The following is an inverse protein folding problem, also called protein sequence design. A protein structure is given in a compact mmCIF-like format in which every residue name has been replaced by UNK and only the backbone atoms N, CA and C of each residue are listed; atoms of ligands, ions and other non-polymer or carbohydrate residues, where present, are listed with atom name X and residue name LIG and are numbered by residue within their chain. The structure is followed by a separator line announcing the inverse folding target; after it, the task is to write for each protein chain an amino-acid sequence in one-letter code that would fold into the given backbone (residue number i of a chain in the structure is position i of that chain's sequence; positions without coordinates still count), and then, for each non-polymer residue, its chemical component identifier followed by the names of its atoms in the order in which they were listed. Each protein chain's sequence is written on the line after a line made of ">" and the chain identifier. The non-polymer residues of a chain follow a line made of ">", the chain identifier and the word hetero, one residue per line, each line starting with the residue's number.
data_IF_001294626008
#
_entry.id   IF_001294626008
#
_cell.length_a   1.000
_cell.length_b   1.000
_cell.length_c   1.000
_cell.angle_alpha   90.00
_cell.angle_beta   90.00
_cell.angle_gamma   90.00
#
_symmetry.space_group_name_H-M   'P 1'
#
loop_
_entity.id
_entity.type
_entity.pdbx_description
1 polymer ?
#
# COMPACT_ATOMS: atom_id res chain seq x y z
N UNK A 1 27.99 -37.78 -26.33
CA UNK A 1 28.18 -35.98 -25.55
C UNK A 1 27.05 -35.28 -26.21
N UNK A 2 27.09 -35.20 -27.71
CA UNK A 2 26.31 -34.14 -27.92
C UNK A 2 24.89 -34.15 -27.04
N UNK A 3 24.09 -35.89 -27.57
CA UNK A 3 23.01 -35.66 -26.63
C UNK A 3 22.48 -35.55 -25.48
N UNK A 4 23.85 -35.86 -24.18
CA UNK A 4 24.01 -34.90 -22.86
C UNK A 4 24.35 -34.38 -23.00
N UNK A 5 24.76 -33.21 -23.55
CA UNK A 5 24.99 -31.73 -23.59
C UNK A 5 23.32 -30.98 -24.00
N UNK A 6 22.62 -31.61 -24.93
CA UNK A 6 21.52 -30.93 -25.53
C UNK A 6 20.67 -31.28 -24.33
N UNK A 7 20.53 -32.34 -24.00
CA UNK A 7 19.47 -33.04 -22.54
C UNK A 7 20.01 -32.22 -21.15
N UNK A 8 21.37 -31.72 -21.04
CA UNK A 8 21.62 -30.83 -19.84
C UNK A 8 21.56 -29.25 -20.22
N UNK A 9 21.17 -28.81 -21.30
CA UNK A 9 20.70 -27.50 -21.64
C UNK A 9 19.27 -27.49 -21.57
N UNK A 10 18.57 -28.33 -21.63
CA UNK A 10 16.95 -28.49 -21.87
C UNK A 10 16.74 -28.53 -20.19
N UNK A 11 17.40 -29.07 -19.43
CA UNK A 11 17.03 -29.84 -17.97
C UNK A 11 17.41 -28.48 -17.25
N UNK A 12 18.15 -27.94 -17.33
CA UNK A 12 19.17 -26.10 -16.69
C UNK A 12 17.69 -25.30 -17.23
N UNK A 13 17.35 -25.12 -18.63
CA UNK A 13 16.19 -24.42 -18.96
C UNK A 13 15.06 -24.59 -18.44
N UNK A 14 14.52 -26.12 -18.10
CA UNK A 14 13.11 -26.12 -17.03
C UNK A 14 13.45 -25.63 -15.65
N UNK A 15 14.66 -25.80 -15.21
CA UNK A 15 14.84 -25.81 -14.05
C UNK A 15 14.92 -24.13 -13.57
N UNK A 16 15.34 -23.10 -15.25
CA UNK A 16 15.54 -21.72 -14.60
C UNK A 16 13.97 -21.28 -14.66
N UNK A 17 13.21 -22.10 -15.91
CA UNK A 17 11.59 -21.52 -15.79
C UNK A 17 10.87 -21.97 -14.52
N UNK A 18 11.38 -23.08 -13.90
CA UNK A 18 10.29 -23.49 -12.66
C UNK A 18 10.73 -22.62 -11.59
N UNK A 19 11.75 -21.66 -11.47
CA UNK A 19 12.27 -20.68 -10.35
C UNK A 19 10.93 -19.60 -10.72
N UNK A 20 10.06 -19.29 -12.19
CA UNK A 20 9.44 -18.18 -12.15
C UNK A 20 8.14 -18.82 -11.81
N UNK A 21 8.09 -20.07 -12.08
CA UNK A 21 6.45 -20.62 -11.54
C UNK A 21 6.68 -20.89 -9.84
N UNK A 22 7.38 -20.87 -9.17
CA UNK A 22 7.61 -21.54 -7.26
C UNK A 22 7.59 -19.29 -6.96
N UNK A 23 8.32 -18.55 -7.45
CA UNK A 23 8.32 -17.70 -6.86
C UNK A 23 7.59 -16.06 -7.62
N UNK A 24 7.57 -15.88 -8.56
CA UNK A 24 7.35 -15.03 -9.41
C UNK A 24 5.90 -15.15 -9.71
N UNK A 25 4.67 -15.81 -8.59
CA UNK A 25 3.70 -15.99 -9.12
C UNK A 25 2.60 -14.65 -8.74
N UNK A 26 1.72 -13.82 -9.22
CA UNK A 26 0.50 -12.87 -8.93
C UNK A 26 0.07 -13.34 -7.82
N UNK A 27 -0.11 -12.59 -6.74
CA UNK A 27 -0.98 -12.45 -5.80
C UNK A 27 -2.20 -12.26 -6.18
N UNK A 28 -2.65 -11.38 -7.10
CA UNK A 28 -3.93 -10.42 -7.42
C UNK A 28 -4.85 -11.71 -7.66
N UNK A 29 -5.99 -11.80 -7.39
CA UNK A 29 -7.26 -12.96 -7.52
C UNK A 29 -8.55 -12.25 -8.77
N UNK A 30 -8.69 -12.87 -9.68
CA UNK A 30 -9.53 -12.36 -10.48
C UNK A 30 -10.79 -12.72 -10.27
N UNK A 31 -12.08 -12.12 -10.07
CA UNK A 31 -13.31 -12.27 -9.92
C UNK A 31 -13.66 -12.52 -8.91
N UNK A 32 -13.38 -11.61 -7.62
CA UNK A 32 -13.84 -11.39 -6.63
C UNK A 32 -14.53 -10.08 -6.70
N UNK A 33 -16.13 -10.51 -6.25
CA UNK A 33 -16.53 -9.08 -6.01
C UNK A 33 -16.85 -8.16 -5.08
N UNK A 34 -16.60 -6.88 -5.60
CA UNK A 34 -16.24 -5.94 -4.31
C UNK A 34 -17.64 -5.85 -3.44
N UNK A 35 -17.43 -6.09 -1.99
CA UNK A 35 -18.67 -5.42 -0.97
C UNK A 35 -19.70 -4.32 -1.47
N UNK A 36 -20.52 -4.25 -0.74
CA UNK A 36 -21.33 -2.78 -1.27
C UNK A 36 -20.33 -1.63 -0.46
N UNK A 37 -21.16 -0.71 -0.43
CA UNK A 37 -20.53 1.14 -0.03
C UNK A 37 -21.43 0.67 1.52
N UNK A 38 -20.50 1.36 2.43
CA UNK A 38 -21.04 2.24 3.77
C UNK A 38 -21.88 2.88 3.43
N UNK A 39 -22.47 3.29 4.22
CA UNK A 39 -23.68 4.19 4.47
C UNK A 39 -23.63 5.63 5.27
N UNK A 40 -24.02 6.15 5.07
CA UNK A 40 -23.56 7.59 6.35
C UNK A 40 -22.44 7.60 6.48
N UNK A 41 -21.28 7.75 5.58
CA UNK A 41 -19.59 8.07 5.87
C UNK A 41 -19.31 9.57 6.23
N UNK A 42 -18.01 9.03 7.43
CA UNK A 42 -17.38 10.46 7.64
C UNK A 42 -17.33 11.47 7.38
N UNK A 43 -16.98 11.16 6.06
CA UNK A 43 -16.08 12.19 4.96
C UNK A 43 -16.92 12.30 3.54
N UNK A 44 -17.06 13.10 2.70
CA UNK A 44 -17.67 12.83 1.27
C UNK A 44 -16.58 13.12 0.56
N UNK A 45 -15.43 13.65 1.04
CA UNK A 45 -14.28 13.11 -0.02
C UNK A 45 -12.42 13.47 1.10
N UNK A 46 -12.17 12.45 0.00
CA UNK A 46 -10.37 12.47 0.81
C UNK A 46 -9.46 13.07 -0.32
N UNK A 47 -8.66 13.83 0.51
CA UNK A 47 -6.94 14.24 0.15
C UNK A 47 -6.07 13.37 0.45
N UNK A 48 -5.40 12.57 -0.55
CA UNK A 48 -4.12 11.89 -0.34
C UNK A 48 -2.65 12.51 -1.35
N UNK A 49 -1.94 12.78 0.12
CA UNK A 49 -0.63 13.69 0.00
C UNK A 49 0.51 12.14 0.40
N UNK A 50 1.00 12.24 -0.91
CA UNK A 50 2.17 11.12 -0.92
C UNK A 50 3.40 12.08 -1.04
N UNK A 51 4.51 11.83 0.00
CA UNK A 51 5.66 12.80 -0.34
C UNK A 51 7.15 11.47 -0.33
N UNK A 52 6.99 11.30 -1.63
CA UNK A 52 7.84 9.93 -1.96
C UNK A 52 9.44 10.15 -1.23
N UNK A 53 10.00 9.15 -0.80
CA UNK A 53 10.91 8.87 -0.79
C UNK A 53 11.32 9.19 1.41
N UNK A 54 10.50 9.90 1.63
CA UNK A 54 10.37 10.70 2.94
C UNK A 54 10.43 9.47 4.32
N UNK A 55 11.25 9.43 5.03
CA UNK A 55 11.16 8.58 6.13
C UNK A 55 11.04 8.99 7.68
N UNK A 56 9.97 8.23 8.20
CA UNK A 56 9.39 8.53 9.42
C UNK A 56 10.54 9.56 9.98
N UNK A 57 11.75 9.20 10.52
CA UNK A 57 12.90 9.75 11.37
C UNK A 57 13.17 11.53 10.63
N UNK A 58 13.29 11.51 9.14
CA UNK A 58 13.41 12.82 9.01
C UNK A 58 12.08 13.92 9.32
N UNK A 59 11.18 13.01 9.15
CA UNK A 59 9.98 13.82 9.21
C UNK A 59 9.63 14.20 10.60
N UNK A 60 9.47 13.25 11.77
CA UNK A 60 9.52 13.43 12.91
C UNK A 60 10.47 14.09 13.78
N UNK A 61 11.80 14.26 13.05
CA UNK A 61 13.20 14.82 14.29
C UNK A 61 13.01 16.17 14.39
N UNK A 62 13.44 16.74 15.28
CA UNK A 62 13.50 18.26 15.45
C UNK A 62 15.07 18.57 14.95
N UNK A 63 15.40 19.94 14.85
CA UNK A 63 16.66 20.57 14.38
C UNK A 63 17.26 21.12 15.96
N UNK A 64 18.46 21.53 16.32
CA UNK A 64 18.87 21.60 17.15
C UNK A 64 18.25 22.22 18.05
N UNK A 65 17.68 23.82 17.34
CA UNK A 65 16.87 24.63 18.02
C UNK A 65 15.40 23.79 18.74
N UNK A 66 15.12 22.81 18.28
CA UNK A 66 14.33 21.89 18.96
C UNK A 66 12.33 22.35 18.15
N UNK A 67 12.54 22.54 16.91
CA UNK A 67 11.84 22.96 15.97
C UNK A 67 11.66 21.47 14.65
N UNK A 68 10.70 21.93 14.52
CA UNK A 68 10.48 20.67 13.47
C UNK A 68 10.80 21.14 11.64
N UNK A 69 10.88 20.40 10.57
CA UNK A 69 11.38 20.85 9.71
C UNK A 69 10.00 20.75 8.97
N UNK A 70 8.47 20.48 9.67
CA UNK A 70 7.63 20.28 8.70
C UNK A 70 6.36 21.17 9.90
N UNK A 71 6.55 22.12 10.44
CA UNK A 71 6.17 22.59 11.30
C UNK A 71 4.43 22.91 11.65
N UNK A 72 4.18 22.60 10.07
CA UNK A 72 2.15 22.70 10.02
C UNK A 72 2.03 21.39 10.32
N UNK A 73 2.24 20.54 9.17
CA UNK A 73 2.10 18.96 9.46
C UNK A 73 2.32 18.59 11.10
N UNK A 74 3.86 19.28 11.52
CA UNK A 74 3.45 19.06 13.28
C UNK A 74 2.62 20.09 14.08
N UNK A 75 1.94 20.54 13.60
CA UNK A 75 0.71 20.82 14.29
C UNK A 75 -0.51 20.56 14.18
N UNK A 76 -0.56 19.56 13.61
CA UNK A 76 -1.55 18.79 13.18
C UNK A 76 -1.24 17.69 13.88
N UNK A 77 -0.25 16.84 13.93
CA UNK A 77 -0.32 15.53 14.82
C UNK A 77 -0.49 15.55 16.68
N UNK A 78 0.09 16.97 16.78
CA UNK A 78 -0.08 17.65 18.19
C UNK A 78 -0.94 18.12 18.70
N UNK A 79 -2.06 18.88 17.84
CA UNK A 79 -3.61 19.42 17.91
C UNK A 79 -4.75 18.92 17.46
N UNK A 80 -4.96 18.38 16.20
CA UNK A 80 -5.96 17.69 15.87
C UNK A 80 -6.31 16.26 15.02
N UNK A 81 -4.79 16.00 14.65
CA UNK A 81 -4.55 14.59 13.75
C UNK A 81 -4.48 13.69 14.70
N UNK A 82 -4.61 12.23 14.17
CA UNK A 82 -3.77 10.99 14.20
C UNK A 82 -2.53 10.79 13.84
N UNK A 83 -1.59 9.94 14.24
CA UNK A 83 -0.66 9.81 13.47
C UNK A 83 0.02 8.98 14.00
N UNK A 84 0.98 8.31 13.29
CA UNK A 84 2.03 7.17 13.40
C UNK A 84 3.24 7.18 12.55
N UNK A 85 3.80 5.95 12.52
CA UNK A 85 4.48 5.09 11.42
C UNK A 85 4.00 4.30 10.50
N UNK A 86 3.91 4.65 9.44
CA UNK A 86 3.27 3.01 8.35
C UNK A 86 4.59 2.73 7.61
N UNK A 87 4.56 0.91 8.18
CA UNK A 87 5.90 0.44 7.56
C UNK A 87 5.55 -0.04 6.24
N UNK A 88 6.12 0.04 5.47
CA UNK A 88 6.41 -0.35 3.88
C UNK A 88 7.16 -2.04 4.08
N UNK A 89 7.15 -2.89 2.82
CA UNK A 89 8.04 -3.91 2.53
C UNK A 89 8.61 -3.59 1.16
N UNK A 90 9.59 -4.58 1.57
CA UNK A 90 10.75 -4.65 -0.07
C UNK A 90 9.95 -5.38 -1.21
N UNK A 91 10.26 -4.76 -2.05
CA UNK A 91 11.23 -3.79 -2.73
C UNK A 91 10.69 -2.52 -2.02
N UNK A 92 11.41 -1.42 -1.45
CA UNK A 92 11.30 -0.15 -1.06
C UNK A 92 11.00 0.95 -2.29
N UNK A 93 10.64 0.54 -3.51
CA UNK A 93 10.67 1.38 -4.18
C UNK A 93 9.12 1.96 -4.67
N UNK A 94 9.30 3.27 -5.29
CA UNK A 94 7.77 3.94 -5.36
C UNK A 94 6.53 3.35 -5.94
N UNK A 95 6.54 2.69 -6.93
CA UNK A 95 5.79 1.71 -7.71
C UNK A 95 4.74 0.73 -6.33
N UNK A 96 5.57 -0.07 -5.84
CA UNK A 96 5.11 -1.50 -4.93
C UNK A 96 4.81 -0.47 -3.68
N UNK A 97 5.13 0.84 -2.94
CA UNK A 97 4.73 1.63 -1.94
C UNK A 97 3.57 2.35 -2.23
N UNK A 98 3.66 2.65 -3.26
CA UNK A 98 1.94 3.29 -3.97
C UNK A 98 0.73 2.17 -4.14
N UNK A 99 1.19 1.53 -4.68
CA UNK A 99 0.33 0.04 -4.77
C UNK A 99 -0.35 -0.92 -3.36
N UNK A 100 1.03 -0.79 -2.68
CA UNK A 100 0.34 -0.87 -1.34
C UNK A 100 -0.69 0.14 -0.36
N UNK A 101 -0.82 1.65 -0.88
CA UNK A 101 -0.99 2.73 -0.16
C UNK A 101 -2.31 2.75 -0.66
N UNK A 102 -2.68 2.37 -2.15
CA UNK A 102 -3.38 3.09 -2.68
C UNK A 102 -4.91 1.60 -3.06
N UNK A 103 -3.86 0.70 -3.28
CA UNK A 103 -4.77 -0.87 -3.19
C UNK A 103 -4.51 -1.85 -2.26
N UNK A 104 -3.92 -1.47 -1.15
CA UNK A 104 -3.80 -2.32 -0.15
C UNK A 104 -3.15 -3.58 -0.44
N UNK A 105 -2.33 -3.60 -1.57
CA UNK A 105 -1.82 -5.02 -1.94
C UNK A 105 0.00 -4.93 -2.26
N UNK A 106 0.90 -5.54 -1.55
CA UNK A 106 2.24 -5.77 -1.71
C UNK A 106 2.73 -6.01 -3.08
N UNK A 107 4.05 -6.02 -3.09
CA UNK A 107 4.11 -5.92 -4.72
C UNK A 107 3.91 -7.53 -5.14
N UNK A 108 3.69 -7.31 -6.71
CA UNK A 108 3.26 -8.36 -7.26
C UNK A 108 4.90 -8.94 -8.03
N UNK A 109 5.18 -10.36 -7.76
CA UNK A 109 6.22 -10.35 -7.95
C UNK A 109 6.37 -11.16 -9.44
N UNK A 110 5.31 -11.24 -10.10
CA UNK A 110 4.88 -11.14 -11.74
C UNK A 110 5.70 -9.86 -12.59
N UNK A 111 5.82 -9.05 -12.01
CA UNK A 111 5.87 -7.85 -12.50
C UNK A 111 7.40 -7.79 -13.22
N UNK A 112 8.13 -8.83 -12.60
CA UNK A 112 9.86 -9.19 -13.40
C UNK A 112 9.55 -9.63 -15.17
N UNK A 113 8.32 -9.69 -15.35
CA UNK A 113 8.09 -10.29 -16.80
C UNK A 113 7.97 -9.09 -17.17
N UNK A 114 7.60 -7.76 -16.72
CA UNK A 114 7.74 -6.25 -17.60
C UNK A 114 9.07 -5.79 -16.97
N UNK A 115 9.86 -6.12 -16.45
CA UNK A 115 11.08 -5.58 -15.93
C UNK A 115 10.68 -4.44 -14.73
N UNK A 116 9.38 -4.73 -14.04
CA UNK A 116 9.53 -4.12 -13.03
C UNK A 116 8.43 -2.63 -13.23
N UNK A 117 8.47 -2.30 -14.63
CA UNK A 117 8.04 -1.19 -15.11
C UNK A 117 6.26 -1.14 -14.64
N UNK A 118 5.61 -2.47 -15.18
CA UNK A 118 4.32 -2.25 -14.85
C UNK A 118 3.78 -3.54 -14.66
N UNK A 119 2.20 -3.26 -13.91
CA UNK A 119 1.97 -4.51 -13.12
C UNK A 119 1.33 -5.38 -14.37
N UNK A 120 1.99 -6.70 -14.68
CA UNK A 120 1.29 -7.62 -15.61
C UNK A 120 -0.17 -8.02 -15.75
N UNK A 121 -0.47 -7.58 -14.42
CA UNK A 121 -2.06 -8.06 -13.93
C UNK A 121 -2.96 -6.65 -13.76
N UNK A 122 -3.92 -6.42 -14.09
CA UNK A 122 -4.34 -5.51 -13.28
C UNK A 122 -5.32 -5.54 -11.80
N UNK A 123 -4.80 -4.41 -11.55
CA UNK A 123 -5.43 -4.59 -9.74
C UNK A 123 -6.85 -3.42 -9.66
N UNK A 124 -7.50 -3.80 -8.48
CA UNK A 124 -8.13 -2.94 -7.98
C UNK A 124 -7.54 -2.14 -7.04
N UNK A 125 -8.41 -0.94 -6.66
CA UNK A 125 -7.64 0.13 -5.52
C UNK A 125 -8.46 1.21 -5.14
N UNK A 126 -8.65 1.95 -4.36
CA UNK A 126 -9.55 3.01 -3.83
C UNK A 126 -9.79 4.08 -4.87
N UNK A 127 -9.29 4.06 -6.00
CA UNK A 127 -9.27 5.27 -7.02
C UNK A 127 -10.48 4.25 -7.86
N UNK A 128 -10.34 2.51 -7.92
CA UNK A 128 -11.36 2.36 -8.96
C UNK A 128 -12.97 2.12 -7.76
N UNK A 129 -12.77 2.22 -6.99
CA UNK A 129 -13.75 2.49 -5.98
C UNK A 129 -14.48 3.53 -5.32
N UNK A 130 -13.64 4.41 -5.49
CA UNK A 130 -14.55 5.72 -5.29
C UNK A 130 -15.41 6.48 -6.60
N UNK A 131 -15.78 7.32 -6.51
CA UNK A 131 -17.13 8.08 -7.39
C UNK A 131 -16.02 8.60 -8.81
N UNK A 132 -15.08 9.66 -8.44
CA UNK A 132 -14.17 9.82 -9.28
C UNK A 132 -12.65 10.47 -8.06
N UNK A 133 -11.59 10.18 -9.07
CA UNK A 133 -10.20 9.90 -8.58
C UNK A 133 -9.64 11.06 -9.08
N UNK A 134 -9.28 12.86 -9.11
CA UNK A 134 -8.33 13.94 -9.61
C UNK A 134 -7.15 13.77 -8.78
N UNK A 135 -5.68 13.15 -9.88
CA UNK A 135 -4.62 13.15 -9.13
C UNK A 135 -3.55 14.11 -9.96
N UNK A 136 -2.54 14.55 -9.67
CA UNK A 136 -1.58 15.53 -9.77
C UNK A 136 -0.23 14.85 -9.39
N UNK A 137 0.90 14.67 -10.34
CA UNK A 137 2.14 14.33 -10.08
C UNK A 137 3.36 13.73 -11.16
N UNK A 138 3.63 12.51 -10.85
CA UNK A 138 4.81 11.68 -11.73
C UNK A 138 3.62 11.23 -12.81
N UNK A 139 5.21 11.47 -13.97
CA UNK A 139 3.71 10.54 -15.33
C UNK A 139 4.22 8.75 -14.96
N UNK A 140 5.25 8.47 -13.75
CA UNK A 140 5.31 7.21 -13.43
C UNK A 140 4.81 6.80 -12.83
N UNK A 141 4.13 7.17 -11.75
CA UNK A 141 3.28 7.00 -10.71
C UNK A 141 1.30 6.59 -11.15
N UNK A 142 1.06 8.20 -11.69
CA UNK A 142 -0.42 8.34 -11.75
C UNK A 142 -0.95 7.41 -13.06
N UNK A 143 -0.75 6.86 -14.47
CA UNK A 143 -0.79 6.12 -15.43
C UNK A 143 -1.24 5.02 -14.77
N UNK A 144 -0.56 4.38 -13.89
CA UNK A 144 -0.90 3.04 -13.41
C UNK A 144 -2.06 3.00 -12.77
N UNK A 145 -2.58 3.59 -11.85
CA UNK A 145 -3.97 3.64 -11.25
C UNK A 145 -5.36 4.01 -12.63
N UNK A 146 -4.88 4.72 -13.35
CA UNK A 146 -5.89 4.90 -14.36
C UNK A 146 -6.21 3.58 -15.34
N UNK A 147 -5.20 3.04 -15.73
CA UNK A 147 -5.18 1.86 -16.72
C UNK A 147 -5.27 0.90 -15.92
N UNK A 148 -6.96 0.72 -15.98
CA UNK A 148 -7.50 -0.49 -15.31
C UNK A 148 -9.18 0.37 -14.35
N UNK A 149 -9.02 1.48 -14.72
CA UNK A 149 -10.42 2.37 -14.18
C UNK A 149 -11.03 2.56 -15.26
N UNK A 150 -12.26 2.43 -14.96
CA UNK A 150 -13.69 2.75 -15.83
C UNK A 150 -13.28 3.90 -16.53
N UNK A 151 -13.80 4.19 -17.87
CA UNK A 151 -13.75 5.20 -18.17
C UNK A 151 -14.21 6.83 -18.03
N UNK A 152 -13.44 8.01 -17.17
CA UNK A 152 -14.12 9.21 -16.36
C UNK A 152 -14.01 8.72 -15.68
N UNK A 153 -13.13 7.87 -14.57
CA UNK A 153 -13.33 7.52 -12.79
C UNK A 153 -11.55 8.22 -12.15
N UNK A 154 -10.90 8.01 -13.37
CA UNK A 154 -9.39 8.56 -12.64
C UNK A 154 -8.62 9.58 -13.50
N UNK A 155 -9.04 10.49 -13.12
CA UNK A 155 -7.95 11.93 -14.32
C UNK A 155 -6.60 12.01 -13.43
N UNK A 156 -6.06 11.81 -14.61
CA UNK A 156 -4.41 12.47 -14.30
C UNK A 156 -3.71 13.55 -15.32
N UNK A 157 -3.27 14.03 -13.96
CA UNK A 157 -2.64 15.89 -14.57
C UNK A 157 -1.19 15.41 -14.08
N UNK A 158 0.05 15.09 -15.32
CA UNK A 158 1.65 14.64 -14.49
C UNK A 158 1.56 15.75 -15.50
N UNK A 159 3.37 16.42 -15.28
CA UNK A 159 4.33 16.93 -15.80
C UNK A 159 5.00 15.82 -17.16
N UNK A 160 5.59 16.67 -17.96
CA UNK A 160 6.47 15.62 -18.32
C UNK A 160 7.78 14.65 -17.95
N UNK A 161 8.15 13.81 -18.65
CA UNK A 161 8.93 12.76 -18.05
C UNK A 161 10.51 13.37 -18.17
N UNK A 162 11.06 14.30 -19.25
CA UNK A 162 11.72 15.41 -19.19
C UNK A 162 11.63 16.59 -18.18
N UNK A 163 10.92 16.78 -17.48
CA UNK A 163 11.01 17.80 -16.62
C UNK A 163 11.46 17.04 -15.07
N UNK A 164 11.69 15.62 -15.57
CA UNK A 164 12.21 15.27 -13.88
C UNK A 164 13.97 15.41 -13.85
N UNK A 165 14.16 16.08 -12.85
CA UNK A 165 16.06 16.17 -13.08
C UNK A 165 16.31 15.59 -11.85
N UNK A 166 16.96 14.49 -12.09
CA UNK A 166 17.92 13.77 -11.25
C UNK A 166 19.31 14.27 -11.14
N UNK A 167 19.77 15.26 -12.05
CA UNK A 167 21.18 15.73 -11.95
C UNK A 167 21.54 16.32 -10.44
N UNK A 168 20.69 16.90 -9.73
CA UNK A 168 20.88 17.76 -8.77
C UNK A 168 21.42 19.27 -9.15
N UNK A 169 21.06 19.50 -10.77
CA UNK A 169 21.08 20.91 -11.16
C UNK A 169 20.18 22.05 -10.49
N UNK A 170 18.94 21.22 -10.44
CA UNK A 170 17.92 22.48 -10.41
C UNK A 170 17.51 22.02 -9.00
N UNK A 171 16.43 22.98 -8.25
CA UNK A 171 15.78 22.77 -7.56
C UNK A 171 14.72 21.76 -7.80
N UNK A 172 15.00 20.22 -6.58
CA UNK A 172 14.29 19.77 -6.35
C UNK A 172 12.81 19.85 -6.31
N UNK A 173 12.27 20.43 -5.32
CA UNK A 173 11.30 21.40 -4.89
C UNK A 173 10.04 21.32 -6.17
N UNK A 174 10.46 22.32 -7.27
CA UNK A 174 10.09 22.52 -8.32
C UNK A 174 8.59 21.35 -8.94
N UNK A 175 8.89 20.19 -9.14
CA UNK A 175 7.73 19.48 -9.01
C UNK A 175 6.50 19.50 -8.16
N UNK A 176 6.67 19.29 -6.93
CA UNK A 176 6.27 19.59 -5.86
C UNK A 176 5.46 21.08 -6.38
N UNK A 177 6.11 22.03 -6.37
CA UNK A 177 5.55 23.38 -6.25
C UNK A 177 4.13 23.35 -7.50
N UNK A 178 4.96 22.36 -8.68
CA UNK A 178 4.16 22.22 -9.99
C UNK A 178 2.76 21.71 -9.65
N UNK A 179 2.64 20.32 -8.91
CA UNK A 179 1.70 19.91 -8.27
C UNK A 179 0.79 20.91 -7.53
N UNK A 180 1.10 21.60 -6.60
CA UNK A 180 0.36 22.74 -5.59
C UNK A 180 -0.29 23.59 -6.70
N UNK A 181 0.71 24.21 -7.80
CA UNK A 181 0.32 25.14 -8.49
C UNK A 181 -1.07 24.74 -9.23
N UNK A 182 -0.87 23.45 -9.94
CA UNK A 182 -2.07 22.48 -10.58
C UNK A 182 -3.09 22.85 -10.29
N UNK A 183 -3.19 22.27 -8.73
CA UNK A 183 -4.65 21.87 -7.77
C UNK A 183 -4.98 23.20 -7.61
N UNK A 184 -4.34 24.42 -7.37
CA UNK A 184 -4.49 25.79 -6.92
C UNK A 184 -5.28 26.34 -8.19
N UNK A 185 -4.85 25.94 -9.20
CA UNK A 185 -5.72 26.44 -10.85
C UNK A 185 -6.31 25.63 -11.29
N UNK A 186 -6.62 24.49 -10.41
CA UNK A 186 -8.11 23.61 -11.24
C UNK A 186 -9.22 23.74 -9.74
N UNK A 187 -9.02 24.14 -8.75
CA UNK A 187 -10.08 24.70 -8.02
C UNK A 187 -10.49 25.83 -8.49
N UNK A 188 -9.98 26.72 -8.51
CA UNK A 188 -10.15 28.13 -9.10
C UNK A 188 -11.03 27.88 -10.55
N UNK A 189 -10.38 27.35 -11.28
CA UNK A 189 -11.27 27.18 -13.36
C UNK A 189 -12.48 26.51 -12.58
N UNK A 190 -12.38 25.23 -11.55
CA UNK A 190 -14.03 24.95 -11.25
C UNK A 190 -15.03 25.89 -10.71
N UNK A 191 -14.33 27.08 -9.95
CA UNK A 191 -15.51 28.00 -9.67
C UNK A 191 -16.23 28.47 -10.51
N UNK A 192 -15.91 28.39 -12.03
CA UNK A 192 -16.40 28.98 -12.67
C UNK A 192 -17.02 28.04 -13.97
N UNK A 193 -16.31 26.77 -13.99
CA UNK A 193 -16.78 25.61 -14.81
C UNK A 193 -17.79 24.88 -14.43
N UNK A 194 -19.41 25.29 -14.67
CA UNK A 194 -20.46 24.06 -14.36
C UNK A 194 -20.32 22.45 -13.72
N UNK A 195 -20.15 22.54 -14.76
CA UNK A 195 -19.86 20.59 -15.20
C UNK A 195 -18.84 20.68 -14.07
N UNK A 196 -17.93 20.67 -14.09
CA UNK A 196 -16.84 20.72 -13.22
C UNK A 196 -17.32 20.78 -11.75
N UNK A 197 -17.82 21.81 -11.29
CA UNK A 197 -18.46 22.03 -9.96
C UNK A 197 -19.41 20.83 -9.69
N UNK A 198 -20.19 20.55 -10.30
CA UNK A 198 -21.27 19.53 -10.01
C UNK A 198 -20.29 17.99 -10.14
N UNK A 199 -18.84 17.96 -10.72
CA UNK A 199 -18.26 16.68 -10.34
C UNK A 199 -18.25 16.31 -8.83
N UNK A 200 -17.66 17.91 -9.09
CA UNK A 200 -16.35 17.69 -7.35
C UNK A 200 -17.36 17.63 -6.34
N UNK A 201 -18.92 18.09 -6.66
CA UNK A 201 -19.39 18.05 -5.21
C UNK A 201 -20.79 16.91 -5.08
N UNK A 202 -19.72 16.06 -5.69
CA UNK A 202 -20.43 14.80 -5.28
C UNK A 202 -20.00 13.74 -4.12
N UNK A 203 -20.27 12.65 -3.50
CA UNK A 203 -19.21 12.03 -2.46
C UNK A 203 -18.58 10.76 -3.03
N UNK A 204 -17.62 10.60 -2.56
CA UNK A 204 -16.74 9.28 -2.53
C UNK A 204 -15.46 9.96 -3.75
N UNK A 205 -15.11 11.30 -3.53
CA UNK A 205 -14.29 12.15 -4.35
C UNK A 205 -12.68 11.74 -3.45
N UNK A 206 -11.88 11.54 -4.37
CA UNK A 206 -10.38 11.15 -4.15
C UNK A 206 -9.59 12.35 -5.09
N UNK A 207 -8.71 13.25 -4.23
CA UNK A 207 -7.76 13.70 -4.98
C UNK A 207 -6.68 13.41 -4.58
N UNK A 208 -5.74 13.18 -4.85
CA UNK A 208 -4.00 12.37 -5.21
C UNK A 208 -3.20 13.22 -5.63
N UNK A 209 -2.24 13.88 -4.54
CA UNK A 209 -0.93 14.72 -4.55
C UNK A 209 0.44 13.87 -4.64
N UNK A 210 0.87 13.61 -5.54
CA UNK A 210 2.30 12.52 -5.64
C UNK A 210 3.50 14.05 -5.86
N UNK A 211 3.96 13.87 -4.56
CA UNK A 211 5.53 14.87 -4.49
C UNK A 211 6.88 14.30 -4.48
N UNK A 212 6.90 14.15 -5.69
CA UNK A 212 8.49 13.50 -5.82
C UNK A 212 9.89 14.23 -5.53
N UNK A 213 9.99 15.55 -4.83
CA UNK A 213 10.64 16.36 -4.66
C UNK A 213 11.35 15.99 -3.34
N UNK A 214 10.96 15.18 -2.45
CA UNK A 214 11.71 14.57 -1.25
C UNK A 214 12.86 13.49 -1.87
N UNK A 215 12.27 12.45 -2.47
CA UNK A 215 13.15 11.65 -3.27
C UNK A 215 14.42 12.32 -4.01
N UNK A 216 14.05 12.78 -4.73
CA UNK A 216 14.95 13.61 -5.95
C UNK A 216 15.98 14.13 -5.13
N UNK A 217 15.66 14.67 -3.41
CA UNK A 217 16.38 15.36 -2.64
C UNK A 217 17.15 14.48 -2.11
N UNK A 218 16.60 13.42 -1.77
CA UNK A 218 17.51 12.61 -1.09
C UNK A 218 18.22 11.77 -1.51
N UNK A 219 17.88 11.16 -3.07
CA UNK A 219 19.38 10.88 -3.87
C UNK A 219 20.35 11.72 -3.87
N UNK A 220 19.85 12.80 -4.35
CA UNK A 220 21.13 14.12 -4.97
C UNK A 220 21.71 14.39 -3.79
N UNK A 221 21.01 14.70 -2.54
CA UNK A 221 21.85 16.21 -0.88
C UNK A 221 21.60 14.79 -0.16
N UNK A 222 21.03 13.79 -0.14
CA UNK A 222 20.77 12.74 1.24
C UNK A 222 20.22 13.54 2.33
N UNK A 223 19.51 12.15 3.28
CA UNK A 223 18.64 13.26 3.91
C UNK A 223 18.53 14.07 5.43
N UNK A 224 20.40 14.38 5.57
CA UNK A 224 20.68 15.19 6.81
C UNK A 224 21.03 16.27 6.06
N UNK A 225 20.53 16.57 5.33
CA UNK A 225 20.95 17.83 4.24
C UNK A 225 20.28 18.86 4.39
N UNK A 226 20.80 19.77 4.47
CA UNK A 226 19.80 21.59 4.15
C UNK A 226 18.71 21.55 3.05
N UNK A 227 19.39 20.72 1.93
CA UNK A 227 18.26 20.86 0.50
C UNK A 227 17.27 19.83 0.91
N UNK A 228 17.50 19.38 1.74
CA UNK A 228 16.05 18.66 1.73
C UNK A 228 15.22 18.93 2.69
N UNK A 229 15.61 19.31 4.01
CA UNK A 229 15.21 19.96 5.02
C UNK A 229 14.08 21.40 4.64
N UNK A 230 15.01 22.03 3.16
CA UNK A 230 14.29 23.12 2.67
C UNK A 230 12.96 22.42 1.98
N UNK A 231 13.57 21.75 1.34
CA UNK A 231 12.13 20.76 0.50
C UNK A 231 11.46 20.66 1.26
N UNK A 232 11.50 19.85 2.38
CA UNK A 232 10.20 19.48 3.48
C UNK A 232 9.32 20.43 4.16
N UNK A 233 10.21 21.17 4.07
CA UNK A 233 9.60 22.83 4.94
C UNK A 233 8.33 23.48 2.95
N UNK A 234 8.87 23.24 1.97
CA UNK A 234 8.41 23.60 0.55
C UNK A 234 7.33 23.14 0.54
N UNK A 235 7.28 21.45 1.17
CA UNK A 235 6.03 20.47 0.91
C UNK A 235 4.98 21.00 1.97
N UNK A 236 5.48 21.20 3.07
CA UNK A 236 4.60 21.46 4.55
C UNK A 236 4.00 22.61 4.18
N UNK A 237 4.24 24.12 3.45
CA UNK A 237 3.70 25.20 3.44
C UNK A 237 2.82 24.94 2.16
N UNK A 238 3.31 23.85 1.23
CA UNK A 238 2.29 23.81 -0.13
C UNK A 238 1.22 22.79 0.64
N UNK A 239 1.06 21.69 1.55
CA UNK A 239 -0.21 21.27 1.79
C UNK A 239 -1.05 22.15 2.68
N UNK A 240 -0.16 22.79 3.63
CA UNK A 240 -1.26 23.80 4.33
C UNK A 240 -1.95 24.94 3.26
N UNK A 241 -1.12 25.27 2.23
CA UNK A 241 -1.87 26.16 1.28
C UNK A 241 -3.19 25.41 0.47
N UNK A 242 -2.61 23.96 -0.18
CA UNK A 242 -4.15 22.91 -0.73
C UNK A 242 -4.92 23.01 0.01
N UNK A 243 -4.68 22.28 1.62
CA UNK A 243 -5.91 22.40 2.59
C UNK A 243 -6.72 23.56 2.61
N UNK A 244 -6.43 24.98 3.29
CA UNK A 244 -6.98 25.58 2.50
C UNK A 244 -7.67 26.49 1.82
N UNK A 245 -7.20 26.05 0.19
CA UNK A 245 -8.15 25.70 -1.21
C UNK A 245 -8.73 25.30 -0.96
N UNK A 246 -9.17 23.95 -0.42
CA UNK A 246 -9.99 22.89 -1.07
C UNK A 246 -10.82 22.68 0.61
N UNK A 247 -10.60 23.29 1.61
CA UNK A 247 -11.62 23.60 2.72
C UNK A 247 -12.57 25.05 2.39
N UNK A 248 -11.93 26.10 1.53
CA UNK A 248 -12.43 27.19 1.57
C UNK A 248 -13.72 26.87 0.31
N UNK A 249 -12.90 26.13 -0.97
CA UNK A 249 -14.07 25.89 -2.41
C UNK A 249 -15.18 24.91 -1.62
N UNK A 250 -14.84 24.25 -0.67
CA UNK A 250 -16.18 23.21 0.09
C UNK A 250 -16.99 24.07 0.78
N UNK A 251 -16.51 25.62 1.54
CA UNK A 251 -17.11 26.45 2.75
C UNK A 251 -16.86 26.06 3.88
N UNK A 252 -15.68 24.95 4.33
CA UNK A 252 -15.66 24.29 5.60
C UNK A 252 -16.59 23.42 6.01
N UNK A 253 -17.01 22.49 5.14
CA UNK A 253 -18.54 21.73 5.30
C UNK A 253 -18.18 20.94 6.36
N UNK A 254 -16.43 20.30 6.75
CA UNK A 254 -16.28 19.45 7.38
C UNK A 254 -16.92 17.59 6.94
N UNK A 255 -16.68 17.86 5.53
CA UNK A 255 -16.81 16.56 4.92
C UNK A 255 -15.70 15.96 3.95
N UNK A 256 -14.49 16.90 4.23
CA UNK A 256 -12.84 16.36 3.77
C UNK A 256 -11.99 15.73 4.91
N UNK A 257 -11.68 14.54 4.43
CA UNK A 257 -10.93 13.95 5.14
C UNK A 257 -9.10 14.14 4.66
N UNK A 258 -8.23 13.93 5.20
CA UNK A 258 -6.73 14.50 4.59
C UNK A 258 -5.44 13.21 5.47
N UNK A 259 -4.78 12.12 4.18
CA UNK A 259 -4.32 11.61 4.94
C UNK A 259 -2.73 12.11 3.81
N UNK A 260 -1.49 12.33 5.25
CA UNK A 260 -0.15 12.75 4.40
C UNK A 260 0.54 11.36 4.89
N UNK A 261 1.74 11.08 3.76
CA UNK A 261 1.91 9.82 4.28
C UNK A 261 3.41 9.75 2.99
N UNK A 262 4.29 8.60 2.87
CA UNK A 262 5.52 8.19 2.07
C UNK A 262 4.91 6.89 1.73
N UNK A 263 6.03 6.62 0.45
CA UNK A 263 5.78 5.14 0.11
C UNK A 263 6.94 4.87 0.49
N UNK A 264 7.89 4.67 0.57
CA UNK A 264 9.37 4.41 0.81
C UNK A 264 9.82 5.52 2.03
N UNK A 265 11.25 5.46 2.59
CA UNK A 265 12.17 5.98 3.40
C UNK A 265 13.21 5.97 2.06
N UNK A 266 14.27 6.03 3.17
CA UNK A 266 15.59 6.41 1.92
C UNK A 266 16.93 6.35 3.24
N UNK A 267 17.69 5.71 2.93
CA UNK A 267 19.24 5.08 3.44
C UNK A 267 19.57 6.48 3.68
N UNK A 268 21.35 6.90 4.51
CA UNK A 268 21.65 7.91 5.01
C UNK A 268 22.52 7.84 3.85
N UNK A 269 23.18 7.00 2.53
CA UNK A 269 24.26 7.62 1.23
C UNK A 269 22.60 7.75 0.10
N UNK A 270 21.32 7.87 0.54
CA UNK A 270 20.68 8.18 -0.65
C UNK A 270 20.05 7.59 -1.46
N UNK A 271 19.81 6.33 -1.09
CA UNK A 271 19.43 4.72 -1.72
C UNK A 271 18.17 4.68 -1.06
N UNK A 272 17.03 3.80 -1.32
CA UNK A 272 16.47 2.69 -1.67
C UNK A 272 16.52 1.39 -2.33
N UNK A 273 15.38 0.82 -2.16
CA UNK A 273 14.82 -0.34 -2.90
C UNK A 273 15.08 -1.60 -1.75
N UNK A 274 15.59 -1.55 -0.54
CA UNK A 274 15.96 -2.69 0.61
C UNK A 274 15.18 -2.43 2.24
N UNK A 275 15.87 -2.99 2.53
CA UNK A 275 14.80 -3.36 3.83
C UNK A 275 15.35 -2.73 4.99
N UNK A 276 16.27 -1.63 5.01
CA UNK A 276 16.34 -1.10 6.12
C UNK A 276 15.49 -0.20 7.09
N UNK A 277 15.36 -0.06 8.11
CA UNK A 277 14.24 0.79 9.21
C UNK A 277 14.09 2.21 8.30
N UNK A 278 15.36 2.71 8.16
CA UNK A 278 14.99 4.03 7.12
C UNK A 278 14.53 3.68 6.18
N UNK A 279 14.37 3.29 5.01
CA UNK A 279 14.03 2.43 4.04
C UNK A 279 12.42 2.33 4.39
N UNK A 280 11.69 1.41 5.04
CA UNK A 280 10.69 0.59 5.63
C UNK A 280 10.08 1.49 6.55
N UNK A 281 10.35 3.10 7.19
CA UNK A 281 9.27 3.51 8.34
C UNK A 281 9.30 4.87 7.67
N UNK A 282 8.31 4.59 7.51
CA UNK A 282 7.38 6.40 6.80
C UNK A 282 6.54 6.80 7.95
N UNK A 283 6.09 7.97 7.07
CA UNK A 283 5.07 9.03 8.89
C UNK A 283 4.09 8.75 8.06
N UNK A 284 3.07 8.51 8.77
CA UNK A 284 1.45 9.19 8.46
C UNK A 284 1.13 10.08 9.51
N UNK A 285 0.45 10.90 9.17
CA UNK A 285 -0.50 12.26 9.69
C UNK A 285 -2.09 11.90 8.82
N UNK A 286 -2.57 12.15 10.15
CA UNK A 286 -4.39 12.16 9.33
C UNK A 286 -4.91 13.23 9.75
N UNK A 287 -5.96 13.75 9.10
CA UNK A 287 -6.62 14.99 10.04
C UNK A 287 -8.03 14.85 9.18
N UNK A 288 -8.90 16.05 10.15
CA UNK A 288 -10.50 16.35 9.00
C UNK A 288 -11.44 14.90 9.36
N UNK A 289 -12.25 14.92 8.70
CA UNK A 289 -13.25 14.58 8.42
C UNK A 289 -13.59 13.02 8.88
N UNK A 290 -14.11 12.44 10.14
CA UNK A 290 -13.88 11.05 10.38
C UNK A 290 -12.53 10.73 11.14
N UNK A 291 -11.73 11.78 11.30
CA UNK A 291 -10.55 11.45 11.90
C UNK A 291 -10.07 11.11 13.82
N UNK A 292 -9.91 10.51 14.27
CA UNK A 292 -9.54 10.58 15.25
C UNK A 292 -8.52 11.68 15.82
N UNK A 293 -9.03 12.33 17.24
CA UNK A 293 -8.11 13.83 18.09
C UNK A 293 -6.53 12.47 18.52
N UNK A 294 -5.26 13.46 18.71
CA UNK A 294 -4.19 13.40 19.42
C UNK A 294 -5.16 12.79 20.61
N UNK A 295 -4.39 11.55 21.02
CA UNK A 295 -4.31 11.16 22.63
C UNK A 295 -3.16 11.34 23.07
N UNK A 296 -3.02 11.29 24.66
CA UNK A 296 -1.83 11.70 25.53
C UNK A 296 -1.33 10.16 25.72
N UNK A 297 0.22 9.97 25.66
CA UNK A 297 0.73 8.91 26.24
C UNK A 297 0.35 8.95 27.35
N UNK A 298 0.03 7.50 28.02
CA UNK A 298 -0.26 6.67 28.70
C UNK A 298 0.67 6.73 29.96
N UNK A 299 2.35 6.48 29.15
CA UNK A 299 3.26 6.23 30.19
C UNK A 299 4.44 6.98 29.16
N UNK A 300 4.06 8.09 29.11
CA UNK A 300 5.66 9.16 28.75
C UNK A 300 7.30 8.86 29.09
N UNK A 301 7.17 7.74 30.19
CA UNK A 301 8.67 7.24 30.25
C UNK A 301 8.78 6.01 29.32
N UNK A 302 7.34 5.18 29.11
CA UNK A 302 7.67 4.22 27.74
C UNK A 302 8.29 4.54 26.10
N UNK A 303 9.70 5.39 25.86
CA UNK A 303 9.92 6.17 25.32
C UNK A 303 9.61 5.26 23.69
N UNK A 304 8.10 5.01 23.39
CA UNK A 304 7.79 4.36 21.77
C UNK A 304 8.37 5.12 20.80
N UNK A 305 8.86 5.91 20.68
CA UNK A 305 9.51 7.00 19.86
C UNK A 305 10.83 7.62 20.17
N UNK A 306 11.55 7.61 19.03
CA UNK A 306 13.00 8.01 19.50
C UNK A 306 13.00 9.51 19.90
N UNK A 307 14.17 9.82 20.90
CA UNK A 307 13.80 11.11 21.45
C UNK A 307 14.17 12.34 20.79
N UNK A 308 14.42 12.84 19.97
CA UNK A 308 15.28 13.46 19.02
C UNK A 308 13.55 14.15 17.63
N UNK A 309 12.67 13.03 17.72
CA UNK A 309 11.34 12.87 17.31
C UNK A 309 10.48 14.33 18.14
N UNK A 310 10.83 14.68 19.19
CA UNK A 310 10.21 14.90 20.14
C UNK A 310 8.75 14.58 20.18
N UNK A 311 8.01 13.73 20.22
CA UNK A 311 6.32 13.21 20.38
C UNK A 311 5.90 12.37 21.33
N UNK A 312 7.35 12.41 22.49
CA UNK A 312 6.84 10.97 22.76
C UNK A 312 5.84 11.49 24.34
N UNK A 313 5.09 12.66 24.34
CA UNK A 313 4.48 13.33 25.13
C UNK A 313 2.63 12.96 24.45
N UNK A 314 3.02 12.56 22.86
CA UNK A 314 1.89 11.74 22.42
C UNK A 314 1.85 10.35 21.95
N UNK A 315 0.60 9.79 21.68
CA UNK A 315 0.33 8.21 21.65
C UNK A 315 0.58 7.81 19.88
N UNK A 316 1.65 7.23 19.52
CA UNK A 316 1.79 6.73 18.47
C UNK A 316 1.51 5.56 17.98
N UNK A 317 0.67 5.48 16.51
CA UNK A 317 -0.46 4.60 16.57
C UNK A 317 0.22 4.03 14.67
N UNK A 318 0.88 2.89 14.99
CA UNK A 318 1.68 2.73 14.28
C UNK A 318 0.52 1.46 12.97
N UNK A 319 1.06 1.46 11.69
CA UNK A 319 0.08 0.46 10.71
C UNK A 319 0.56 0.05 9.70
N UNK A 320 0.22 -1.10 8.83
CA UNK A 320 1.31 -1.26 8.31
C UNK A 320 0.81 -0.46 6.74
N UNK A 321 1.51 -0.48 5.44
CA UNK A 321 1.38 0.72 4.37
C UNK A 321 -0.24 0.19 3.80
N UNK A 322 -0.36 -0.63 3.78
CA UNK A 322 -1.39 -1.77 3.32
C UNK A 322 -2.63 -0.98 3.47
N UNK A 323 -2.63 -1.19 5.10
CA UNK A 323 -3.85 -0.60 6.12
C UNK A 323 -4.52 0.98 5.51
N UNK A 324 -3.53 1.54 4.84
CA UNK A 324 -4.23 3.16 4.33
C UNK A 324 -5.38 2.79 3.33
N UNK A 325 -5.35 1.43 2.34
CA UNK A 325 -6.53 1.24 1.22
C UNK A 325 -7.77 1.57 1.85
N UNK A 326 -8.01 0.60 2.70
CA UNK A 326 -8.77 0.36 3.78
C UNK A 326 -9.46 1.28 4.94
N UNK A 327 -8.27 2.11 5.21
CA UNK A 327 -8.58 3.95 5.63
C UNK A 327 -8.79 4.84 4.80
N UNK A 328 -8.64 4.91 3.58
CA UNK A 328 -9.36 5.59 2.82
C UNK A 328 -10.66 5.35 2.28
N UNK A 329 -11.00 3.99 1.74
CA UNK A 329 -12.50 3.39 1.72
C UNK A 329 -13.16 3.74 2.89
N UNK A 330 -12.57 3.67 3.92
CA UNK A 330 -13.71 3.60 5.57
C UNK A 330 -14.38 5.16 5.47
N UNK A 331 -13.30 6.04 5.40
CA UNK A 331 -13.42 7.31 5.54
C UNK A 331 -14.74 8.13 4.22
N UNK A 332 -14.65 7.80 3.33
CA UNK A 332 -15.64 7.84 2.44
C UNK A 332 -16.45 7.11 1.91
N UNK A 333 -16.42 6.05 2.69
CA UNK A 333 -17.50 5.00 2.47
C UNK A 333 -18.06 4.24 1.45
N UNK A 334 -16.25 4.39 0.72
CA UNK A 334 -16.62 2.81 -0.93
C UNK A 334 -16.14 1.79 0.15
N UNK A 335 -16.51 0.73 -0.78
CA UNK A 335 -16.08 -0.61 -0.58
C UNK A 335 -14.52 -0.72 -0.70
N UNK A 336 -13.97 -1.84 0.25
CA UNK A 336 -12.50 -1.95 0.12
C UNK A 336 -12.08 -2.78 -1.12
N UNK A 337 -10.79 -2.06 -1.81
CA UNK A 337 -10.12 -3.09 -2.95
C UNK A 337 -10.29 -4.73 -2.86
N UNK A 338 -11.02 -5.05 -4.03
CA UNK A 338 -11.15 -6.28 -3.46
C UNK A 338 -10.07 -7.06 -3.35
N UNK A 339 -8.60 -6.72 -3.75
CA UNK A 339 -7.36 -7.73 -3.22
C UNK A 339 -6.39 -7.32 -2.06
N UNK A 340 -7.67 -6.28 -1.38
CA UNK A 340 -6.91 -5.37 -0.09
C UNK A 340 -6.19 -6.31 0.71
N UNK A 341 -4.96 -6.68 1.20
CA UNK A 341 -4.42 -7.44 2.09
C UNK A 341 -4.59 -6.69 3.90
N UNK A 342 -4.86 -5.49 3.79
CA UNK A 342 -4.78 -4.39 4.42
C UNK A 342 -6.27 -4.35 5.42
N UNK A 343 -5.94 -4.12 7.33
CA UNK A 343 -7.41 -3.93 7.75
C UNK A 343 -6.79 -2.55 8.42
N UNK A 344 -8.46 -2.34 8.45
CA UNK A 344 -8.76 -0.49 8.91
C UNK A 344 -8.33 -0.26 9.91
N UNK A 345 -7.30 0.33 10.67
CA UNK A 345 -6.98 0.95 11.75
C UNK A 345 -8.11 1.79 12.55
N UNK A 346 -9.10 1.07 13.01
CA UNK A 346 -9.95 1.63 13.55
C UNK A 346 -9.21 2.81 14.72
N UNK A 347 -8.25 2.94 14.87
CA UNK A 347 -7.64 3.97 16.19
C UNK A 347 -7.33 5.59 15.21
N UNK A 348 -7.64 5.59 14.04
CA UNK A 348 -7.67 6.70 13.22
C UNK A 348 -8.94 7.17 13.45
N UNK A 349 -10.02 6.35 13.25
CA UNK A 349 -11.17 6.08 13.10
C UNK A 349 -12.35 7.35 14.19
N UNK A 350 -12.96 8.37 13.89
CA UNK A 350 -13.71 9.22 14.85
C UNK A 350 -15.08 8.83 13.65
N UNK A 351 -15.96 7.59 14.31
CA UNK A 351 -17.32 7.63 13.73
C UNK A 351 -18.50 6.84 14.95
N UNK A 352 -19.65 6.39 14.88
CA UNK A 352 -20.28 5.64 15.76
C UNK A 352 -19.77 4.24 15.79
N UNK A 353 -19.92 3.65 16.75
CA UNK A 353 -19.65 2.27 16.76
C UNK A 353 -20.14 1.33 16.11
N UNK A 354 -21.54 1.33 15.31
CA UNK A 354 -22.15 0.94 14.82
C UNK A 354 -21.65 0.87 13.07
N UNK A 355 -20.85 2.21 12.32
CA UNK A 355 -20.52 2.52 11.39
C UNK A 355 -19.31 1.51 11.57
N UNK A 356 -18.31 1.73 12.37
CA UNK A 356 -17.11 1.37 12.85
C UNK A 356 -16.95 -0.27 12.70
N UNK A 357 -18.22 -0.56 13.31
CA UNK A 357 -18.18 -2.37 13.70
C UNK A 357 -18.75 -3.00 11.90
N UNK A 358 -19.65 -1.92 11.36
CA UNK A 358 -19.22 -2.47 9.87
C UNK A 358 -18.94 -2.81 8.80
N UNK A 359 -17.88 -0.98 8.86
CA UNK A 359 -16.81 -1.21 8.55
C UNK A 359 -15.74 -2.22 8.74
N UNK A 360 -15.32 -2.40 9.73
CA UNK A 360 -14.75 -3.43 9.94
C UNK A 360 -14.40 -4.77 9.62
N UNK A 361 -15.73 -5.34 9.69
CA UNK A 361 -16.90 -6.34 8.83
C UNK A 361 -16.78 -6.24 7.62
N UNK A 362 -17.04 -5.16 7.19
CA UNK A 362 -17.12 -5.56 5.72
C UNK A 362 -15.77 -5.76 4.89
N UNK A 363 -14.16 -5.10 5.58
CA UNK A 363 -12.76 -5.27 5.58
C UNK A 363 -12.86 -6.65 5.77
N UNK A 364 -13.14 -7.49 7.18
CA UNK A 364 -13.14 -8.99 7.12
C UNK A 364 -13.90 -9.86 5.88
N UNK A 365 -14.91 -9.87 5.98
CA UNK A 365 -15.83 -9.70 4.09
C UNK A 365 -15.14 -9.95 3.24
N UNK A 366 -14.50 -9.16 2.48
CA UNK A 366 -13.41 -8.77 2.02
C UNK A 366 -12.37 -9.63 1.73
N UNK A 367 -11.55 -9.86 2.50
CA UNK A 367 -10.80 -10.52 3.32
C UNK A 367 -11.08 -12.29 3.02
N UNK A 368 -12.06 -12.28 3.50
CA UNK A 368 -12.53 -13.46 3.52
C UNK A 368 -13.10 -14.75 1.97
N UNK A 369 -13.40 -12.98 1.36
CA UNK A 369 -13.47 -13.33 -0.10
C UNK A 369 -12.36 -13.92 -1.08
N UNK A 370 -11.49 -13.34 -0.49
CA UNK A 370 -10.24 -13.27 -1.31
C UNK A 370 -9.72 -15.00 -0.87
N UNK A 371 -9.57 -15.48 0.09
CA UNK A 371 -9.30 -16.41 0.87
C UNK A 371 -9.89 -17.51 0.36
N UNK A 372 -11.51 -17.29 -0.13
CA UNK A 372 -12.24 -18.77 -0.48
C UNK A 372 -11.67 -19.12 -1.95
N UNK A 373 -11.75 -17.65 -2.62
CA UNK A 373 -11.44 -17.91 -3.98
C UNK A 373 -10.13 -18.52 -4.15
N UNK A 374 -8.83 -17.84 -3.31
CA UNK A 374 -7.53 -18.47 -3.44
C UNK A 374 -7.73 -20.16 -3.34
N UNK A 375 -8.29 -20.56 -2.01
CA UNK A 375 -8.79 -22.08 -1.54
C UNK A 375 -9.23 -22.89 -3.16
N UNK A 376 -10.32 -22.15 -3.26
CA UNK A 376 -11.08 -23.07 -4.62
C UNK A 376 -10.44 -23.33 -5.44
N UNK A 377 -9.41 -21.75 -6.40
CA UNK A 377 -8.41 -22.32 -7.15
C UNK A 377 -7.54 -23.13 -6.95
N UNK A 378 -7.08 -23.37 -6.09
CA UNK A 378 -6.07 -24.16 -5.65
C UNK A 378 -6.36 -25.56 -5.86
N UNK A 379 -7.36 -25.91 -4.73
CA UNK A 379 -7.77 -27.23 -4.42
C UNK A 379 -8.37 -28.10 -5.78
N UNK A 380 -9.34 -26.82 -6.82
CA UNK A 380 -10.13 -27.67 -7.95
C UNK A 380 -9.15 -28.01 -8.98
N UNK A 381 -7.36 -27.54 -8.94
CA UNK A 381 -6.63 -28.06 -9.65
C UNK A 381 -6.04 -29.37 -9.01
N UNK A 382 -6.37 -30.08 -8.28
CA UNK A 382 -5.73 -30.59 -7.33
C UNK A 382 -6.79 -32.30 -7.29
N UNK A 383 -6.00 -33.46 -7.54
CA UNK A 383 -6.65 -34.62 -7.01
C UNK A 383 -6.99 -34.94 -5.59
N UNK A 384 -8.10 -35.39 -5.46
CA UNK A 384 -8.62 -35.10 -3.98
C UNK A 384 -7.53 -35.79 -2.79
N UNK A 385 -6.60 -37.04 -3.84
CA UNK A 385 -5.34 -37.32 -2.78
C UNK A 385 -4.79 -36.73 -2.09
N UNK A 386 -4.48 -35.56 -3.04
CA UNK A 386 -3.20 -34.62 -2.91
C UNK A 386 -3.79 -33.13 -1.81
N UNK A 387 -5.01 -32.88 -1.74
CA UNK A 387 -5.15 -31.99 -0.81
C UNK A 387 -5.51 -31.81 0.49
N UNK A 388 -4.47 -30.82 1.01
CA UNK A 388 -4.11 -30.53 2.17
C UNK A 388 -4.84 -29.02 2.79
N UNK A 389 -6.10 -29.33 2.66
CA UNK A 389 -6.79 -27.79 3.67
C UNK A 389 -6.39 -27.04 4.63
N UNK A 390 -6.61 -25.99 4.42
CA UNK A 390 -5.85 -25.06 5.47
C UNK A 390 -7.19 -25.07 6.64
N UNK A 391 -6.75 -26.06 7.99
CA UNK A 391 -7.60 -26.21 8.81
C UNK A 391 -8.62 -25.11 10.07
N UNK A 392 -7.67 -24.49 9.86
CA UNK A 392 -8.20 -22.77 11.29
C UNK A 392 -9.02 -22.78 10.40
N UNK A 393 -9.42 -22.06 9.17
CA UNK A 393 -10.71 -21.62 8.56
C UNK A 393 -11.59 -22.56 7.53
N UNK A 394 -12.10 -23.75 7.73
CA UNK A 394 -13.10 -24.12 6.92
C UNK A 394 -13.86 -23.32 6.27
N UNK A 395 -15.15 -23.72 5.53
CA UNK A 395 -15.88 -23.16 5.00
C UNK A 395 -17.22 -22.71 6.23
N UNK A 396 -17.67 -24.07 6.61
CA UNK A 396 -18.24 -23.87 7.84
C UNK A 396 -18.06 -23.12 9.10
N UNK A 397 -17.10 -23.15 9.66
CA UNK A 397 -16.08 -22.50 10.58
C UNK A 397 -16.30 -20.45 9.80
N UNK A 398 -16.16 -20.66 8.80
CA UNK A 398 -15.94 -19.09 8.10
C UNK A 398 -17.74 -18.57 8.48
N UNK A 399 -18.48 -19.98 7.78
CA UNK A 399 -19.91 -18.89 7.65
C UNK A 399 -20.38 -18.88 9.25
N UNK A 400 -20.41 -20.03 10.47
CA UNK A 400 -20.41 -19.52 11.57
C UNK A 400 -19.84 -18.20 12.65
N UNK A 401 -18.34 -17.98 11.89
CA UNK A 401 -18.37 -16.88 12.23
C UNK A 401 -18.51 -15.24 11.64
N UNK A 402 -19.05 -15.24 10.29
CA UNK A 402 -19.78 -14.18 10.03
C UNK A 402 -21.17 -14.05 10.28
N UNK A 403 -22.15 -15.40 10.65
CA UNK A 403 -23.64 -14.76 11.41
C UNK A 403 -23.11 -14.56 12.50
N UNK A 404 -22.10 -15.53 13.27
CA UNK A 404 -21.85 -14.52 14.45
C UNK A 404 -21.73 -13.19 15.00
N UNK A 405 -21.16 -12.42 13.86
CA UNK A 405 -20.18 -11.25 13.50
C UNK A 405 -21.86 -10.22 13.28
N UNK A 406 -22.42 -11.20 12.60
CA UNK A 406 -23.70 -10.07 11.91
C UNK A 406 -24.70 -10.11 13.16
N UNK A 407 -25.02 -11.13 14.22
CA UNK A 407 -25.61 -11.20 15.34
C UNK A 407 -25.50 -10.04 16.02
N UNK A 408 -24.17 -10.08 16.35
CA UNK A 408 -23.49 -9.46 17.13
C UNK A 408 -23.25 -7.76 16.99
N UNK A 409 -23.82 -7.27 15.96
CA UNK A 409 -23.91 -6.15 15.27
C UNK A 409 -25.30 -5.61 15.32
N UNK A 410 -26.15 -6.58 14.61
CA UNK A 410 -27.90 -6.40 15.31
C UNK A 410 -27.98 -6.40 16.62
N UNK A 411 -27.53 -7.05 17.19
CA UNK A 411 -27.46 -6.93 18.73
C UNK A 411 -26.45 -5.41 19.29
N UNK A 412 -26.21 -4.85 19.16
CA UNK A 412 -25.68 -3.29 19.11
C UNK A 412 -24.27 -3.88 19.95
N UNK A 413 -23.36 -5.14 19.91
CA UNK A 413 -22.26 -5.59 20.50
C UNK A 413 -21.47 -5.14 19.69
N UNK A 414 -21.12 -4.04 19.65
CA UNK A 414 -20.26 -3.56 18.17
C UNK A 414 -18.63 -3.87 19.13
N UNK A 415 -18.02 -4.27 19.87
CA UNK A 415 -17.11 -4.37 20.54
C UNK A 415 -16.65 -5.73 20.19
N UNK A 416 -17.20 -6.25 20.47
CA UNK A 416 -17.70 -8.31 20.43
C UNK A 416 -17.66 -8.46 18.83
N UNK A 417 -18.38 -7.37 18.05
CA UNK A 417 -17.91 -7.90 16.76
C UNK A 417 -17.07 -7.11 16.14
N UNK A 418 -16.26 -6.48 16.37
CA UNK A 418 -14.66 -5.88 16.00
C UNK A 418 -14.03 -6.92 15.81
N UNK A 419 -13.64 -7.37 17.33
CA UNK A 419 -12.82 -7.87 18.26
C UNK A 419 -12.89 -9.82 17.10
N UNK A 420 -14.50 -10.29 16.85
CA UNK A 420 -14.55 -11.37 16.17
C UNK A 420 -14.29 -11.11 14.12
N UNK A 421 -14.56 -9.80 14.14
CA UNK A 421 -14.30 -9.66 12.94
C UNK A 421 -12.41 -9.61 12.78
N UNK A 422 -11.78 -9.35 13.53
CA UNK A 422 -10.72 -8.93 13.51
C UNK A 422 -9.61 -10.37 13.35
N UNK A 423 -10.84 -11.49 14.28
CA UNK A 423 -10.13 -12.52 14.23
C UNK A 423 -10.63 -12.92 12.77
N UNK A 424 -11.73 -13.04 11.92
CA UNK A 424 -11.56 -13.84 10.77
C UNK A 424 -10.99 -12.90 9.80
N UNK A 425 -10.51 -11.95 10.01
CA UNK A 425 -8.96 -11.18 9.02
C UNK A 425 -7.89 -12.02 8.96
N UNK A 426 -7.25 -12.10 10.29
CA UNK A 426 -5.79 -12.66 10.66
C UNK A 426 -6.41 -14.56 10.08
N UNK A 427 -7.45 -15.08 10.57
CA UNK A 427 -7.62 -16.14 9.95
C UNK A 427 -7.58 -16.51 8.26
N UNK A 428 -8.50 -15.69 7.64
CA UNK A 428 -8.23 -15.16 5.91
C UNK A 428 -6.89 -14.83 5.91
N UNK A 429 -6.17 -14.08 6.48
CA UNK A 429 -5.16 -13.89 5.73
C UNK A 429 -4.24 -15.10 5.90
N UNK A 430 -4.14 -15.43 6.77
CA UNK A 430 -2.91 -16.93 7.50
C UNK A 430 -3.75 -17.98 6.14
N UNK A 431 -4.60 -18.01 5.85
CA UNK A 431 -5.26 -19.06 4.94
C UNK A 431 -4.92 -18.61 3.58
N UNK A 432 -5.02 -17.20 3.17
CA UNK A 432 -4.66 -16.94 1.89
C UNK A 432 -3.27 -17.01 1.40
N UNK A 433 -2.31 -16.66 2.64
CA UNK A 433 -0.83 -16.90 2.75
C UNK A 433 -0.51 -18.56 2.15
N UNK A 434 -1.00 -19.34 3.13
CA UNK A 434 -0.86 -20.91 2.95
C UNK A 434 -1.17 -21.29 1.37
N UNK A 435 -2.30 -21.24 0.55
CA UNK A 435 -2.59 -21.53 -0.73
C UNK A 435 -2.01 -20.39 -1.69
N UNK A 436 -1.39 -19.09 -0.74
CA UNK A 436 -0.28 -18.60 -1.86
C UNK A 436 1.04 -19.44 -2.11
N UNK A 437 1.50 -20.47 -1.47
CA UNK A 437 2.64 -20.73 -1.14
C UNK A 437 2.42 -22.28 -1.22
N UNK A 438 1.04 -22.92 -1.07
CA UNK A 438 0.86 -23.73 -1.43
C UNK A 438 1.52 -24.76 -2.17
N UNK A 439 2.16 -24.77 -2.76
CA UNK A 439 2.80 -25.50 -4.01
C UNK A 439 4.16 -25.55 -3.71
N UNK A 440 4.76 -24.27 -3.27
CA UNK A 440 6.28 -24.03 -3.07
C UNK A 440 7.27 -24.95 -2.61
N UNK A 441 6.74 -25.77 -1.30
CA UNK A 441 7.97 -26.64 -0.70
C UNK A 441 7.58 -27.88 -1.52
N UNK A 442 6.65 -28.44 -2.18
CA UNK A 442 6.38 -29.56 -3.24
C UNK A 442 7.36 -29.27 -4.82
N UNK A 443 7.46 -28.58 -5.08
CA UNK A 443 8.28 -27.94 -6.15
C UNK A 443 9.54 -27.77 -5.76
N UNK A 444 9.95 -27.03 -4.79
CA UNK A 444 11.15 -26.97 -4.05
C UNK A 444 11.98 -28.33 -4.25
N UNK A 445 11.05 -29.39 -3.37
CA UNK A 445 11.34 -30.52 -3.13
C UNK A 445 11.58 -31.43 -4.24
N UNK A 446 10.54 -31.39 -5.30
CA UNK A 446 11.04 -31.83 -6.92
C UNK A 446 12.25 -31.68 -7.75
N UNK A 447 12.32 -30.24 -7.84
CA UNK A 447 13.06 -29.65 -8.81
C UNK A 447 14.60 -30.01 -7.52
N UNK A 448 15.29 -29.70 -6.36
CA UNK A 448 16.04 -30.49 -5.78
C UNK A 448 16.48 -31.97 -6.07
N UNK A 449 15.24 -32.50 -5.90
CA UNK A 449 15.57 -34.22 -6.14
C UNK A 449 15.88 -34.40 -7.74
N UNK A 450 15.36 -33.91 -8.69
CA UNK A 450 15.74 -33.92 -10.19
C UNK A 450 17.35 -32.97 -10.19
N UNK A 451 17.58 -32.13 -9.94
CA UNK A 451 18.94 -31.89 -9.86
C UNK A 451 20.01 -33.01 -9.06
N UNK A 452 19.69 -33.15 -7.75
CA UNK A 452 20.40 -34.73 -7.56
C UNK A 452 20.11 -35.83 -8.73
N UNK A 453 19.02 -35.94 -9.29
CA UNK A 453 19.34 -36.98 -9.94
C UNK A 453 19.80 -36.53 -11.01
N UNK A 454 20.01 -35.60 -11.80
CA UNK A 454 20.58 -35.09 -12.69
C UNK A 454 22.52 -35.16 -12.54
N UNK A 455 22.69 -34.70 -11.39
CA UNK A 455 24.23 -34.64 -10.78
C UNK A 455 24.69 -36.24 -10.81
N UNK A 456 24.07 -37.52 -10.32
CA UNK A 456 24.23 -38.45 -10.50
C UNK A 456 24.57 -39.02 -11.71
N UNK A 457 23.31 -38.61 -12.71
CA UNK A 457 23.42 -39.48 -14.00
C UNK A 457 24.86 -38.68 -14.91
N UNK A 458 25.20 -37.59 -14.37
CA UNK A 458 26.57 -37.15 -15.00
C UNK A 458 27.64 -37.94 -14.47
N UNK A 459 27.93 -37.96 -13.23
CA UNK A 459 29.07 -38.81 -12.69
C UNK A 459 28.48 -40.29 -13.05
N UNK A 460 27.32 -40.91 -12.81
CA UNK A 460 27.59 -42.59 -13.97
C UNK A 460 27.99 -42.07 -15.32
N UNK A 461 27.60 -41.55 -16.02
CA UNK A 461 28.24 -41.33 -17.63
C UNK A 461 29.79 -40.78 -17.74
N UNK A 462 30.56 -40.27 -16.69
CA UNK A 462 31.62 -39.80 -17.26
C UNK A 462 32.64 -41.31 -16.31
N UNK A 463 32.05 -42.03 -15.11
CA UNK A 463 32.61 -43.22 -15.04
C UNK A 463 32.75 -44.25 -16.10
N UNK A 464 31.23 -44.11 -16.95
CA UNK A 464 31.30 -45.43 -17.74
C UNK A 464 31.77 -45.17 -19.31
N UNK A 465 32.11 -43.96 -19.39
CA UNK A 465 33.03 -42.96 -20.87
C UNK A 465 33.92 -43.36 -20.59
N UNK A 466 34.72 -43.22 -19.16
CA UNK A 466 36.47 -43.43 -18.72
C UNK A 466 36.46 -45.21 -19.17
N UNK A 467 35.68 -46.03 -18.03
CA UNK A 467 35.91 -47.33 -18.52
C UNK A 467 36.20 -47.71 -19.94
N UNK A 468 35.36 -47.02 -20.85
CA UNK A 468 35.03 -47.13 -22.11
C UNK A 468 36.53 -46.73 -23.20
N UNK A 469 37.56 -45.61 -22.71
CA UNK A 469 38.85 -45.42 -22.88
C UNK A 469 39.79 -45.99 -22.46
N UNK A 470 40.01 -46.71 -21.36
CA UNK A 470 41.02 -47.99 -20.85
C UNK A 470 40.81 -49.54 -21.31
N UNK A 471 39.58 -49.87 -21.97
CA UNK A 471 39.49 -50.60 -22.51
C UNK A 471 39.44 -50.51 -24.03
#
# INVERSE_FOLDING_TARGET
>A
MKSIIISGVFVHIVFLLSIFDIYFKSPVITGIPPRPDLINPPADRLVLFVADGLRADTFFSLNDEGTSKAPYLRSILEKCGTWGVSHTRVPTESRPGHVALIAGLYEDPSAVARGWQENPVHFDSAFNRSCETWSWGSPDILPMFSKGASFGKVHTYYYSSEEEDFSGKLDTSLLDVWVFNKVEKFFNDAKNDKDLLQHLHQDKIIFFLHLLGLDTAGHTHKPYSRELSNNLNVVDEGIKKIERVIQEFYGYDNKTAFIFTSDHGMTDWGSHGSGSVHETETPIVTWGAGINYPKESINPKLKLSPSHWGVNDKFRKDIMQADVSPLISSLIGTSVSVNSVGMLPLSYMNASYDYLSKAYFHNALQLADQYRHKKILVESNLWDIFKRPFNELDEISMNNMINNIEYLIQTHKYDDAVERSKLLMIKSTNGLEYYHTYYQVLLLSCISLSFISWIILLIINIFFTNEKRIL
#
